data_IF_927310583757
#
_entry.id   IF_927310583757
#
_cell.length_a   1.000
_cell.length_b   1.000
_cell.length_c   1.000
_cell.angle_alpha   90.00
_cell.angle_beta   90.00
_cell.angle_gamma   90.00
#
_symmetry.space_group_name_H-M   'P 1'
#
loop_
_entity.id
_entity.type
_entity.pdbx_description
1 polymer ?
#
# COMPACT_ATOMS: atom_id res chain seq x y z
N UNK A 1 -18.07 -21.29 4.95
CA UNK A 1 -17.77 -21.24 3.84
C UNK A 1 -18.37 -19.95 3.31
N UNK A 2 -17.52 -18.94 3.08
CA UNK A 2 -17.79 -17.58 2.24
C UNK A 2 -17.98 -17.62 0.58
N UNK A 3 -18.89 -17.22 -0.16
CA UNK A 3 -18.44 -17.61 -1.28
C UNK A 3 -17.59 -16.17 -1.77
N UNK A 4 -16.72 -16.69 -2.88
CA UNK A 4 -16.05 -15.82 -3.37
C UNK A 4 -15.44 -15.53 -4.97
N UNK A 5 -15.52 -14.84 -5.69
CA UNK A 5 -15.17 -14.16 -6.76
C UNK A 5 -13.96 -13.71 -6.90
N UNK A 6 -13.58 -15.00 -7.84
CA UNK A 6 -12.04 -13.90 -9.04
C UNK A 6 -12.29 -13.37 -9.85
N UNK A 7 -11.83 -12.15 -10.20
CA UNK A 7 -11.81 -11.74 -11.60
C UNK A 7 -10.32 -11.59 -11.99
N UNK A 8 -10.19 -12.19 -13.20
CA UNK A 8 -8.79 -12.37 -13.94
C UNK A 8 -8.84 -11.33 -15.48
N UNK A 9 -9.71 -11.24 -16.03
CA UNK A 9 -9.96 -10.52 -17.26
C UNK A 9 -9.23 -8.78 -16.73
N UNK A 10 -8.68 -7.96 -17.45
CA UNK A 10 -8.40 -6.65 -17.33
C UNK A 10 -9.00 -5.72 -17.66
N UNK A 11 -10.15 -5.86 -18.67
CA UNK A 11 -10.76 -4.99 -18.87
C UNK A 11 -12.07 -5.27 -17.42
N UNK A 12 -12.54 -6.03 -16.81
CA UNK A 12 -13.23 -5.85 -15.57
C UNK A 12 -12.44 -5.27 -14.58
N UNK A 13 -11.02 -5.70 -14.03
CA UNK A 13 -10.29 -5.48 -13.42
C UNK A 13 -10.10 -4.00 -13.26
N UNK A 14 -10.06 -2.88 -14.60
CA UNK A 14 -10.28 -1.82 -14.69
C UNK A 14 -11.39 -1.30 -14.60
N UNK A 15 -12.25 -1.74 -14.73
CA UNK A 15 -14.00 -1.47 -14.53
C UNK A 15 -14.10 -1.35 -12.39
N UNK A 16 -13.69 -2.49 -12.09
CA UNK A 16 -13.79 -2.62 -10.60
C UNK A 16 -12.90 -1.69 -9.73
N UNK A 17 -11.53 -1.84 -10.31
CA UNK A 17 -10.24 -0.52 -9.56
C UNK A 17 -10.72 0.69 -9.99
N UNK A 18 -11.13 1.00 -10.73
CA UNK A 18 -11.04 2.55 -11.45
C UNK A 18 -12.05 3.18 -11.80
N UNK A 19 -12.90 2.59 -12.95
CA UNK A 19 -14.42 3.22 -12.97
C UNK A 19 -15.28 3.28 -11.97
N UNK A 20 -15.73 1.83 -11.12
CA UNK A 20 -16.31 1.40 -10.61
C UNK A 20 -16.24 1.53 -9.00
N UNK A 21 -15.02 2.13 -8.97
CA UNK A 21 -14.35 2.01 -7.74
C UNK A 21 -15.26 2.12 -6.41
N UNK A 22 -15.96 3.34 -6.17
CA UNK A 22 -17.11 3.42 -5.22
C UNK A 22 -18.02 2.47 -5.04
N UNK A 23 -18.23 1.16 -5.73
CA UNK A 23 -19.22 0.23 -5.97
C UNK A 23 -18.74 -1.03 -4.73
N UNK A 24 -16.79 -0.74 -5.08
CA UNK A 24 -15.73 -2.24 -4.50
C UNK A 24 -15.21 -1.75 -4.13
N UNK A 25 -15.11 -0.32 -3.15
CA UNK A 25 -14.26 0.25 -2.25
C UNK A 25 -14.34 -0.17 -1.22
N UNK A 26 -15.54 -1.38 -0.54
CA UNK A 26 -15.25 -2.15 0.56
C UNK A 26 -14.95 -3.52 0.63
N UNK A 27 -13.64 -3.39 0.99
CA UNK A 27 -13.08 -4.96 1.11
C UNK A 27 -13.36 -5.63 2.04
N UNK A 28 -13.18 -6.93 1.48
CA UNK A 28 -13.54 -8.50 2.51
C UNK A 28 -12.69 -7.24 3.82
N UNK A 29 -12.77 -7.26 5.04
CA UNK A 29 -11.62 -7.17 6.19
C UNK A 29 -10.81 -8.27 6.23
N UNK A 30 -9.50 -7.89 6.23
CA UNK A 30 -8.54 -9.08 6.16
C UNK A 30 -8.69 -9.23 7.70
N UNK A 31 -9.29 -10.29 8.21
CA UNK A 31 -8.98 -10.77 9.29
C UNK A 31 -8.41 -9.75 10.12
N UNK A 32 -9.30 -9.17 11.09
CA UNK A 32 -9.09 -8.01 12.11
C UNK A 32 -7.98 -8.65 12.88
N UNK A 33 -6.64 -8.18 12.90
CA UNK A 33 -5.52 -8.21 13.74
C UNK A 33 -5.60 -7.03 14.52
N UNK A 34 -6.31 -6.66 15.70
CA UNK A 34 -6.54 -5.55 16.47
C UNK A 34 -6.68 -4.42 15.78
N UNK A 35 -8.29 -3.94 16.80
CA UNK A 35 -8.67 -2.09 16.30
C UNK A 35 -7.92 -1.22 15.72
N UNK A 36 -6.57 -1.12 15.82
CA UNK A 36 -6.04 -0.33 15.38
C UNK A 36 -5.73 -0.63 13.13
N UNK A 37 -5.58 -2.04 13.19
CA UNK A 37 -5.63 -2.38 11.50
C UNK A 37 -7.01 -1.87 11.11
N UNK A 38 -7.88 -1.60 11.77
CA UNK A 38 -9.50 -1.00 10.45
C UNK A 38 -9.65 0.14 10.29
N UNK A 39 -8.58 0.65 11.30
CA UNK A 39 -8.25 2.43 10.45
C UNK A 39 -7.15 2.96 9.96
N UNK A 40 -6.73 1.94 9.18
CA UNK A 40 -5.76 2.04 7.95
C UNK A 40 -6.71 1.90 6.64
N UNK A 41 -6.07 2.85 5.60
CA UNK A 41 -6.82 3.40 4.61
C UNK A 41 -7.35 2.47 4.15
N UNK A 42 -7.10 1.61 3.41
CA UNK A 42 -7.30 -0.04 2.88
C UNK A 42 -8.50 -0.46 3.72
N UNK A 43 -9.15 -0.17 4.53
CA UNK A 43 -9.86 -0.61 5.25
C UNK A 43 -10.77 0.04 5.02
N UNK A 44 -10.96 1.59 5.29
CA UNK A 44 -11.62 2.61 5.20
C UNK A 44 -12.80 2.51 4.06
N UNK A 45 -14.22 2.61 4.74
CA UNK A 45 -15.16 2.48 3.50
C UNK A 45 -14.95 4.15 2.45
N UNK A 46 -15.59 4.34 1.77
CA UNK A 46 -15.82 4.89 0.13
C UNK A 46 -15.09 6.65 1.03
N UNK A 47 -16.36 7.14 1.61
CA UNK A 47 -16.45 8.64 2.30
C UNK A 47 -14.97 8.95 2.77
N UNK A 48 -14.89 8.00 3.66
CA UNK A 48 -13.32 8.31 4.90
C UNK A 48 -12.52 7.74 3.86
N UNK A 49 -12.09 7.00 2.99
CA UNK A 49 -11.14 6.98 2.46
C UNK A 49 -10.92 7.84 1.21
N UNK A 50 -12.16 8.47 0.74
CA UNK A 50 -11.94 9.77 -0.07
C UNK A 50 -11.68 11.44 0.80
N UNK A 51 -12.05 11.27 2.04
CA UNK A 51 -11.53 12.52 3.27
C UNK A 51 -10.37 11.89 3.57
N UNK A 52 -9.68 11.02 3.82
CA UNK A 52 -8.37 10.81 3.99
C UNK A 52 -7.71 10.79 3.23
N UNK A 53 -7.64 10.03 1.64
CA UNK A 53 -6.70 10.53 0.42
C UNK A 53 -6.30 11.62 0.50
N UNK A 54 -7.62 12.42 0.36
CA UNK A 54 -7.50 14.36 0.02
C UNK A 54 -6.40 15.20 1.09
N UNK A 55 -6.42 14.71 2.39
CA UNK A 55 -5.51 14.28 3.20
C UNK A 55 -3.97 14.02 3.17
N UNK A 56 -3.80 12.92 2.60
CA UNK A 56 -2.32 12.24 2.45
C UNK A 56 -1.80 12.54 0.84
N UNK A 57 -2.85 12.46 -0.02
CA UNK A 57 -2.64 12.52 -1.28
C UNK A 57 -1.12 13.77 -1.38
N UNK A 58 -1.20 15.01 -1.37
CA UNK A 58 -0.35 16.31 -0.69
C UNK A 58 1.16 15.69 -0.40
N UNK A 59 1.14 14.72 0.47
CA UNK A 59 2.67 14.00 1.20
C UNK A 59 3.05 13.55 -0.23
N UNK A 60 2.76 12.77 -0.99
CA UNK A 60 3.07 11.82 -2.06
C UNK A 60 3.54 12.25 -3.10
N UNK A 61 3.52 13.70 -3.42
CA UNK A 61 4.15 14.01 -4.56
C UNK A 61 5.04 13.73 -5.32
N UNK A 62 4.90 13.55 -6.35
CA UNK A 62 6.51 13.58 -7.24
C UNK A 62 7.60 14.46 -6.61
N UNK A 63 7.46 15.93 -6.39
CA UNK A 63 8.31 16.70 -5.75
C UNK A 63 8.85 16.17 -4.32
N UNK A 64 7.79 15.93 -3.16
CA UNK A 64 8.37 15.52 -2.03
C UNK A 64 8.58 13.94 -1.88
N UNK A 65 8.43 12.91 -2.86
CA UNK A 65 9.22 12.05 -2.88
C UNK A 65 10.90 12.15 -3.42
N UNK A 66 10.72 12.83 -4.84
CA UNK A 66 12.25 12.95 -4.75
C UNK A 66 12.98 13.89 -3.64
N UNK A 67 12.29 14.47 -2.58
CA UNK A 67 13.05 15.38 -1.60
C UNK A 67 13.45 14.00 -0.77
N UNK A 68 12.57 12.96 -0.49
CA UNK A 68 12.68 12.02 0.51
C UNK A 68 13.92 10.87 -0.03
N UNK A 69 14.49 10.85 -0.96
CA UNK A 69 14.72 9.77 -1.53
C UNK A 69 16.65 9.72 -1.29
N UNK A 70 17.10 10.68 -0.76
CA UNK A 70 18.29 10.63 0.28
C UNK A 70 18.23 9.70 1.25
N UNK A 71 16.74 9.62 2.27
CA UNK A 71 17.07 8.84 3.33
C UNK A 71 16.74 7.57 3.14
N UNK A 72 15.43 7.17 1.77
CA UNK A 72 15.49 5.89 0.69
C UNK A 72 17.25 4.99 0.57
N UNK A 73 18.48 5.94 -0.26
CA UNK A 73 19.49 5.81 -0.26
C UNK A 73 20.13 5.32 0.79
N UNK A 74 20.22 5.97 1.73
CA UNK A 74 20.66 5.81 2.89
C UNK A 74 20.36 4.69 3.77
N UNK A 75 19.47 4.91 3.86
CA UNK A 75 18.98 2.89 4.68
C UNK A 75 19.40 1.90 3.55
N UNK A 76 19.41 1.93 1.91
CA UNK A 76 20.04 0.56 1.27
C UNK A 76 21.03 0.88 1.03
N UNK A 77 21.95 1.84 1.56
CA UNK A 77 24.00 1.50 1.37
C UNK A 77 23.74 0.86 2.79
N UNK A 78 23.51 1.40 4.21
CA UNK A 78 23.45 0.80 5.55
C UNK A 78 22.99 -0.69 5.10
N UNK A 79 22.03 -0.99 4.38
CA UNK A 79 21.73 -2.88 3.76
C UNK A 79 22.53 -3.20 3.43
N UNK A 80 23.07 -2.48 2.18
CA UNK A 80 24.37 -3.40 1.19
C UNK A 80 25.07 -3.27 2.30
N UNK A 81 25.80 -2.35 3.16
CA UNK A 81 27.33 -2.84 3.76
C UNK A 81 26.89 -3.87 4.86
N UNK A 82 26.16 -4.09 5.70
CA UNK A 82 25.63 -5.23 5.93
C UNK A 82 25.47 -7.00 5.79
N UNK A 83 25.09 -6.60 4.52
CA UNK A 83 25.21 -7.82 3.30
C UNK A 83 26.72 -8.16 2.93
N UNK A 84 27.40 -7.09 2.69
CA UNK A 84 29.04 -7.24 2.71
C UNK A 84 29.55 -7.88 3.51
N UNK A 85 29.66 -7.39 4.76
CA UNK A 85 29.80 -7.67 6.07
C UNK A 85 29.90 -9.36 6.04
N UNK A 86 28.37 -9.94 6.48
CA UNK A 86 27.83 -11.21 6.10
C UNK A 86 28.44 -11.92 5.30
N UNK A 87 28.64 -11.58 4.19
CA UNK A 87 29.40 -11.98 2.91
C UNK A 87 31.35 -12.42 2.83
N UNK A 88 31.49 -11.56 3.91
CA UNK A 88 33.17 -11.13 4.10
C UNK A 88 33.32 -12.44 5.46
N UNK A 89 32.71 -12.12 5.98
CA UNK A 89 32.15 -13.08 7.06
C UNK A 89 31.62 -14.89 6.50
N UNK A 90 32.24 -15.21 6.09
CA UNK A 90 32.28 -16.56 6.01
C UNK A 90 32.75 -17.46 7.22
N UNK A 91 31.81 -17.89 8.04
CA UNK A 91 31.50 -19.06 8.64
C UNK A 91 30.34 -19.63 8.44
#
# INVERSE_FOLDING_TARGET
NRPALSVADTENLRDVFVKDFHQFSNRSTFLACEDVMDKTVSNLEWEELKRVRSILTPTFTTGKLKRKIGIFKECSMTLVQYFKLSAEKKE
#
